data_IF_614911762173
#
_entry.id   IF_614911762173
#
_cell.length_a   1.000
_cell.length_b   1.000
_cell.length_c   1.000
_cell.angle_alpha   90.00
_cell.angle_beta   90.00
_cell.angle_gamma   90.00
#
_symmetry.space_group_name_H-M   'P 1'
#
loop_
_entity.id
_entity.type
_entity.pdbx_description
1 polymer ?
#
# COMPACT_ATOMS: atom_id res chain seq x y z
N UNK A 1 -1.77 22.26 -11.29
CA UNK A 1 -2.77 21.31 -11.73
C UNK A 1 -3.52 20.62 -10.74
N UNK A 2 -4.80 19.90 -10.56
CA UNK A 2 -5.07 19.13 -9.28
C UNK A 2 -5.56 17.51 -10.18
N UNK A 3 -4.75 16.47 -9.54
CA UNK A 3 -5.71 15.52 -10.47
C UNK A 3 -6.23 14.54 -8.68
N UNK A 4 -7.40 13.80 -9.25
CA UNK A 4 -8.06 13.02 -8.46
C UNK A 4 -7.97 11.69 -8.74
N UNK A 5 -7.39 10.65 -8.32
CA UNK A 5 -7.06 8.94 -8.76
C UNK A 5 -7.96 8.32 -7.87
N UNK A 6 -8.23 7.28 -8.75
CA UNK A 6 -9.36 6.23 -8.01
C UNK A 6 -8.53 5.04 -7.23
N UNK A 7 -8.12 4.07 -6.51
CA UNK A 7 -7.16 3.47 -5.75
C UNK A 7 -8.38 1.82 -5.21
N UNK A 8 -7.38 0.77 -5.81
CA UNK A 8 -7.90 -0.38 -5.12
C UNK A 8 -7.95 -0.29 -3.50
N UNK A 9 -9.23 -0.97 -2.99
CA UNK A 9 -10.12 -0.93 -2.30
C UNK A 9 -9.72 -2.51 -1.37
N UNK A 10 -10.75 -2.73 -0.11
CA UNK A 10 -10.85 -4.36 0.03
C UNK A 10 -10.65 -4.59 1.76
N UNK A 11 -10.84 -3.35 2.39
CA UNK A 11 -11.13 -3.28 3.71
C UNK A 11 -12.56 -4.27 4.19
N UNK A 12 -12.17 -5.16 4.81
CA UNK A 12 -13.72 -5.54 5.33
C UNK A 12 -13.87 -5.66 7.24
N UNK A 13 -14.00 -4.00 7.18
CA UNK A 13 -14.58 -3.70 8.55
C UNK A 13 -15.87 -4.18 9.86
N UNK A 14 -16.85 -5.51 8.95
CA UNK A 14 -17.36 -6.04 9.41
C UNK A 14 -17.63 -7.23 9.95
N UNK A 15 -16.12 -7.45 9.36
CA UNK A 15 -16.14 -9.38 9.93
C UNK A 15 -15.61 -9.20 11.24
N UNK A 16 -16.37 -10.53 11.68
CA UNK A 16 -16.01 -10.83 13.46
C UNK A 16 -14.39 -11.12 13.58
N UNK A 17 -14.16 -11.90 13.03
CA UNK A 17 -12.63 -12.03 13.22
C UNK A 17 -11.52 -10.88 13.41
N UNK A 18 -10.85 -10.25 14.47
CA UNK A 18 -10.41 -9.27 14.19
C UNK A 18 -9.04 -8.99 13.77
N UNK A 19 -8.77 -10.24 13.39
CA UNK A 19 -7.09 -10.27 12.42
C UNK A 19 -7.64 -10.12 10.98
N UNK A 20 -8.94 -10.54 10.39
CA UNK A 20 -9.23 -9.98 9.32
C UNK A 20 -9.29 -8.73 9.14
N UNK A 21 -9.95 -8.44 10.07
CA UNK A 21 -10.43 -6.69 9.52
C UNK A 21 -8.68 -6.13 9.67
N UNK A 22 -8.20 -6.53 10.69
CA UNK A 22 -6.84 -6.23 10.37
C UNK A 22 -6.14 -6.31 9.22
N UNK A 23 -6.16 -6.78 8.66
CA UNK A 23 -5.05 -7.83 7.88
C UNK A 23 -5.20 -6.98 6.76
N UNK A 24 -6.60 -7.22 6.50
CA UNK A 24 -7.96 -6.61 4.96
C UNK A 24 -7.48 -4.90 5.25
N UNK A 25 -7.32 -4.28 6.15
CA UNK A 25 -7.22 -2.85 5.97
C UNK A 25 -5.84 -2.36 5.81
N UNK A 26 -4.38 -2.85 6.41
CA UNK A 26 -3.31 -3.29 6.08
C UNK A 26 -3.18 -3.20 4.49
N UNK A 27 -3.24 -4.38 4.53
CA UNK A 27 -3.21 -5.28 2.52
C UNK A 27 -4.17 -3.69 1.92
N UNK A 28 -5.26 -3.40 2.30
CA UNK A 28 -6.11 -2.30 1.39
C UNK A 28 -5.20 -0.74 1.22
N UNK A 29 -4.56 -0.67 2.55
CA UNK A 29 -3.25 0.53 2.64
C UNK A 29 -2.32 0.27 1.80
N UNK A 30 -1.78 -0.62 1.69
CA UNK A 30 -0.94 -1.00 0.46
C UNK A 30 -1.33 -0.96 -1.20
N UNK A 31 -2.05 -1.70 -1.36
CA UNK A 31 -2.40 -1.91 -2.77
C UNK A 31 -3.21 -0.32 -3.24
N UNK A 32 -3.56 0.51 -1.84
CA UNK A 32 -3.57 1.85 -2.47
C UNK A 32 -2.58 2.79 -2.59
N UNK A 33 -1.48 2.62 -1.61
CA UNK A 33 -0.22 3.08 -1.82
C UNK A 33 0.65 2.95 -3.44
N UNK A 34 0.47 1.53 -3.77
CA UNK A 34 0.85 0.63 -5.24
C UNK A 34 0.77 1.68 -6.12
N UNK A 35 -0.77 2.22 -6.20
CA UNK A 35 -1.48 2.66 -6.93
C UNK A 35 -1.31 4.28 -7.28
N UNK A 36 -1.10 4.76 -5.89
CA UNK A 36 -0.46 6.23 -5.89
C UNK A 36 0.65 6.14 -6.29
N UNK A 37 1.81 5.35 -5.97
CA UNK A 37 2.75 5.24 -6.46
C UNK A 37 2.86 5.56 -8.62
N UNK A 38 1.86 4.18 -8.85
CA UNK A 38 1.58 3.98 -10.11
C UNK A 38 0.96 5.18 -11.20
N UNK A 39 0.57 6.23 -10.28
CA UNK A 39 -0.22 7.21 -10.73
C UNK A 39 0.92 8.47 -10.75
N UNK A 40 1.80 8.66 -9.62
CA UNK A 40 3.01 9.35 -9.46
C UNK A 40 4.06 9.27 -11.37
N UNK A 41 4.52 8.01 -10.92
CA UNK A 41 5.17 7.25 -12.19
C UNK A 41 4.56 7.53 -13.42
N UNK A 42 3.18 7.41 -13.25
CA UNK A 42 2.33 7.85 -15.26
C UNK A 42 2.40 9.53 -15.39
N UNK A 43 2.19 10.05 -14.10
CA UNK A 43 2.49 11.38 -14.27
C UNK A 43 3.81 12.17 -14.73
N UNK A 44 4.90 11.60 -14.27
CA UNK A 44 6.38 11.87 -14.42
C UNK A 44 6.55 11.43 -15.81
N UNK A 45 5.95 10.06 -16.40
CA UNK A 45 6.38 9.79 -17.91
C UNK A 45 5.40 10.53 -18.84
N UNK A 46 4.33 11.48 -18.21
CA UNK A 46 3.55 12.19 -19.34
C UNK A 46 4.29 13.09 -19.35
N UNK A 47 4.83 13.59 -18.48
CA UNK A 47 6.30 15.23 -18.86
C UNK A 47 6.73 14.66 -19.65
N UNK A 48 7.62 13.41 -19.67
CA UNK A 48 8.76 12.95 -20.78
C UNK A 48 8.06 13.22 -22.22
N UNK A 49 6.54 12.58 -22.33
CA UNK A 49 6.09 12.60 -23.29
C UNK A 49 5.46 13.79 -23.87
N UNK A 50 5.98 14.69 -24.00
CA UNK A 50 5.27 16.00 -24.20
C UNK A 50 4.45 16.98 -23.28
N UNK A 51 4.60 16.25 -21.99
CA UNK A 51 3.72 16.89 -20.83
C UNK A 51 2.22 17.52 -21.35
N UNK A 52 1.24 16.53 -21.91
CA UNK A 52 -0.04 16.90 -21.91
C UNK A 52 -0.87 17.78 -21.41
N UNK A 53 -0.84 17.53 -19.81
CA UNK A 53 -1.40 18.27 -18.90
C UNK A 53 -0.81 18.97 -18.74
N UNK A 54 0.16 19.82 -18.87
CA UNK A 54 1.03 20.98 -18.29
C UNK A 54 1.36 20.90 -16.91
N UNK A 55 2.06 20.15 -16.28
CA UNK A 55 2.21 19.52 -14.80
C UNK A 55 3.99 20.37 -14.84
N UNK A 56 4.09 20.57 -13.69
CA UNK A 56 5.77 20.29 -13.04
C UNK A 56 6.04 18.93 -12.94
N UNK A 57 7.10 19.04 -12.59
CA UNK A 57 8.19 17.73 -11.67
C UNK A 57 7.70 17.44 -10.58
N UNK A 58 7.51 18.97 -9.78
CA UNK A 58 6.93 18.38 -8.30
C UNK A 58 5.79 17.91 -7.94
N UNK A 59 5.27 17.15 -7.45
CA UNK A 59 4.19 16.23 -7.45
C UNK A 59 3.75 16.61 -5.48
N UNK A 60 2.86 16.84 -5.03
CA UNK A 60 2.32 16.64 -4.09
C UNK A 60 1.43 15.76 -3.98
N UNK A 61 1.31 14.81 -3.15
CA UNK A 61 -0.08 13.82 -2.41
C UNK A 61 -0.78 14.76 -1.63
N UNK A 62 -1.98 14.62 -1.27
CA UNK A 62 -3.01 14.58 -0.46
C UNK A 62 -4.16 13.77 -0.70
N UNK A 63 -4.55 13.59 0.73
CA UNK A 63 -5.52 12.91 1.09
C UNK A 63 -6.66 13.01 2.10
N UNK A 64 -7.85 12.81 2.25
CA UNK A 64 -9.07 12.85 3.08
C UNK A 64 -9.49 11.51 4.27
N UNK A 65 -9.17 11.23 5.26
CA UNK A 65 -9.76 9.81 5.60
C UNK A 65 -9.00 9.06 5.44
N UNK A 66 -9.28 7.94 4.95
CA UNK A 66 -8.69 6.55 4.07
C UNK A 66 -7.06 7.24 3.32
N UNK A 67 -7.71 8.31 2.44
CA UNK A 67 -6.39 9.11 1.09
C UNK A 67 -5.58 9.48 2.08
N UNK A 68 -6.25 10.22 3.26
CA UNK A 68 -4.58 10.78 3.97
C UNK A 68 -3.66 9.53 4.63
N UNK A 69 -4.16 8.36 5.30
CA UNK A 69 -3.41 7.26 5.52
C UNK A 69 -2.52 6.91 4.16
N UNK A 70 -3.35 6.82 3.10
CA UNK A 70 -2.34 6.62 2.07
C UNK A 70 -1.25 7.74 1.32
N UNK A 71 -1.38 9.24 1.54
CA UNK A 71 -0.62 9.95 1.36
C UNK A 71 0.53 9.91 2.22
N UNK A 72 -0.01 9.62 3.52
CA UNK A 72 1.37 9.59 4.36
C UNK A 72 2.48 8.64 4.12
N UNK A 73 1.36 7.44 3.62
CA UNK A 73 2.27 6.03 3.49
C UNK A 73 3.20 6.21 2.30
N UNK A 74 2.89 7.02 1.06
CA UNK A 74 3.59 7.90 0.26
C UNK A 74 4.75 8.72 0.28
N UNK A 75 4.64 9.23 1.42
CA UNK A 75 5.78 10.23 1.70
C UNK A 75 6.87 9.33 2.65
N UNK A 76 6.55 8.37 3.54
CA UNK A 76 7.04 7.84 4.84
C UNK A 76 7.42 6.35 4.87
N UNK A 77 6.49 5.53 3.73
CA UNK A 77 7.09 4.32 3.73
C UNK A 77 8.11 3.42 2.52
N UNK A 78 9.34 3.52 2.97
CA UNK A 78 10.57 3.65 2.04
C UNK A 78 10.92 2.06 2.15
N UNK A 79 10.43 1.36 3.24
CA UNK A 79 11.40 0.20 3.59
C UNK A 79 10.89 -1.09 3.65
N UNK A 80 10.43 -2.20 3.01
CA UNK A 80 9.35 -3.32 3.76
C UNK A 80 10.05 -3.98 4.46
N UNK A 81 11.12 -4.25 4.23
CA UNK A 81 11.91 -4.84 5.81
C UNK A 81 12.06 -4.64 7.00
N UNK A 82 11.91 -3.38 6.89
CA UNK A 82 11.83 -2.47 8.86
C UNK A 82 10.76 -2.51 8.63
N UNK A 83 9.96 -2.01 7.68
CA UNK A 83 8.62 -1.01 8.39
C UNK A 83 7.57 -2.23 8.09
N UNK A 84 7.19 -2.91 7.11
CA UNK A 84 6.13 -4.05 7.11
C UNK A 84 6.48 -5.33 7.81
N UNK A 85 6.96 -5.05 8.56
CA UNK A 85 7.50 -6.97 9.21
C UNK A 85 7.55 -6.16 10.44
N UNK A 86 6.91 -5.31 11.37
CA UNK A 86 7.12 -5.25 12.42
C UNK A 86 5.86 -6.41 12.90
N UNK A 87 6.08 -6.34 14.70
CA UNK A 87 4.97 -7.58 15.17
C UNK A 87 3.42 -7.13 14.87
N UNK A 88 3.30 -5.62 14.86
CA UNK A 88 1.88 -5.47 14.64
C UNK A 88 1.39 -6.30 13.11
N UNK A 89 2.03 -5.77 12.07
CA UNK A 89 2.17 -6.13 11.08
C UNK A 89 1.90 -7.61 10.83
N UNK A 90 2.40 -8.12 11.83
CA UNK A 90 2.49 -9.91 11.18
C UNK A 90 0.81 -10.58 12.22
N UNK A 91 0.74 -11.68 11.11
CA UNK A 91 -0.34 -12.87 11.86
C UNK A 91 0.68 -13.65 12.82
N UNK A 92 0.20 -14.15 14.18
CA UNK A 92 0.69 -15.07 14.78
C UNK A 92 0.03 -15.77 15.16
N UNK A 93 -1.32 -16.14 14.55
CA UNK A 93 -2.52 -16.64 14.74
C UNK A 93 -2.59 -18.05 14.29
N UNK A 94 -1.48 -18.58 13.33
CA UNK A 94 -1.46 -19.48 12.50
C UNK A 94 0.23 -20.38 12.94
N UNK A 95 -0.01 -21.87 13.17
CA UNK A 95 1.05 -23.06 12.80
C UNK A 95 1.64 -23.49 11.27
N UNK A 96 2.41 -22.75 10.66
CA UNK A 96 2.50 -23.31 9.40
C UNK A 96 3.15 -24.62 9.50
N UNK A 97 4.30 -24.76 10.11
CA UNK A 97 5.10 -25.97 9.86
C UNK A 97 4.81 -27.20 10.51
N UNK A 98 3.34 -26.84 11.52
CA UNK A 98 3.18 -28.10 12.50
C UNK A 98 3.39 -28.77 13.70
N UNK A 99 4.35 -27.91 14.00
CA UNK A 99 5.59 -27.34 15.16
C UNK A 99 4.41 -27.44 16.63
N UNK A 100 3.64 -26.91 16.77
CA UNK A 100 2.86 -26.74 17.93
C UNK A 100 3.15 -25.41 18.16
N UNK A 101 4.14 -24.33 17.20
CA UNK A 101 3.95 -22.90 17.71
C UNK A 101 3.30 -21.68 16.73
N UNK A 102 2.45 -21.17 17.14
CA UNK A 102 2.32 -20.17 15.93
C UNK A 102 3.31 -19.47 15.36
N UNK A 103 3.35 -18.95 13.79
CA UNK A 103 4.79 -18.41 12.76
C UNK A 103 4.06 -16.81 12.98
N UNK A 104 4.90 -15.98 13.04
CA UNK A 104 4.67 -15.07 12.54
C UNK A 104 4.94 -14.52 10.82
N UNK A 105 3.75 -14.20 10.51
CA UNK A 105 3.21 -14.43 8.99
C UNK A 105 2.79 -13.16 8.86
N UNK A 106 4.05 -12.12 7.70
CA UNK A 106 3.33 -11.01 7.40
C UNK A 106 2.20 -10.89 6.88
N UNK A 107 1.30 -9.75 6.83
CA UNK A 107 0.10 -9.36 6.23
C UNK A 107 0.10 -9.23 4.93
N UNK A 108 1.59 -8.19 4.43
CA UNK A 108 1.69 -8.02 3.27
C UNK A 108 2.93 -8.87 2.68
N UNK A 109 2.63 -9.91 1.63
CA UNK A 109 3.66 -10.32 1.30
C UNK A 109 3.86 -10.26 -0.80
N UNK A 110 4.98 -9.50 -0.60
CA UNK A 110 5.07 -9.07 -2.25
C UNK A 110 5.17 -10.20 -2.97
N UNK A 111 5.36 -11.35 -2.83
CA UNK A 111 5.24 -11.90 -3.82
C UNK A 111 3.65 -12.54 -4.67
N UNK A 112 3.18 -12.11 -3.68
CA UNK A 112 1.71 -12.43 -3.76
C UNK A 112 0.67 -10.59 -4.28
N UNK A 113 1.24 -10.24 -3.83
CA UNK A 113 0.69 -7.99 -3.97
C UNK A 113 1.60 -7.57 -4.46
N UNK A 114 1.99 -7.91 -4.71
CA UNK A 114 3.35 -6.75 -5.72
C UNK A 114 4.79 -6.22 -4.94
N UNK A 115 5.51 -5.54 -5.38
CA UNK A 115 6.34 -5.25 -4.57
C UNK A 115 6.07 -3.30 -4.06
N UNK A 116 6.44 -2.59 -3.33
CA UNK A 116 6.17 -1.62 -2.34
C UNK A 116 5.96 -0.17 -3.11
N UNK A 117 6.48 -0.24 -4.40
CA UNK A 117 6.39 0.59 -5.28
C UNK A 117 5.27 0.15 -6.55
N UNK A 118 4.39 -0.99 -6.92
CA UNK A 118 3.97 -1.48 -7.49
C UNK A 118 4.46 -1.89 -8.92
N UNK A 119 6.45 -2.35 -8.92
CA UNK A 119 6.84 -2.24 -10.27
C UNK A 119 7.19 -3.50 -10.17
N UNK A 120 6.39 -4.67 -9.41
CA UNK A 120 7.11 -5.92 -9.53
C UNK A 120 5.24 -6.62 -9.89
N UNK A 121 5.33 -7.81 -10.42
CA UNK A 121 4.42 -8.47 -10.64
C UNK A 121 3.63 -9.02 -9.01
N UNK A 122 2.80 -9.56 -8.69
CA UNK A 122 2.47 -10.02 -7.41
C UNK A 122 1.16 -10.87 -8.02
N UNK A 123 1.42 -12.42 -8.00
CA UNK A 123 0.78 -13.23 -7.82
C UNK A 123 0.17 -14.56 -7.06
N UNK A 124 -1.05 -14.60 -6.90
CA UNK A 124 -1.81 -15.57 -5.10
C UNK A 124 -1.75 -16.88 -6.47
N UNK A 125 -1.08 -17.78 -5.30
CA UNK A 125 -0.99 -19.07 -5.94
C UNK A 125 -2.69 -19.55 -5.72
N UNK A 126 -2.99 -19.53 -5.40
CA UNK A 126 -4.55 -20.34 -4.66
C UNK A 126 -5.31 -19.07 -4.06
N UNK A 127 -6.35 -19.07 -4.53
CA UNK A 127 -7.60 -18.25 -3.96
C UNK A 127 -8.87 -19.00 -3.73
N UNK A 128 -8.94 -19.14 -2.61
CA UNK A 128 -10.56 -19.83 -2.37
C UNK A 128 -11.34 -18.70 -1.52
N UNK A 129 -12.62 -18.46 -2.31
CA UNK A 129 -13.21 -17.23 -2.18
C UNK A 129 -14.25 -17.45 -1.09
N UNK A 130 -15.17 -18.88 -1.06
CA UNK A 130 -16.07 -18.80 -0.11
C UNK A 130 -16.02 -19.58 0.97
N UNK A 131 -14.43 -20.23 1.11
CA UNK A 131 -13.77 -20.70 2.66
C UNK A 131 -13.76 -21.79 2.47
N UNK A 132 -14.07 -22.84 1.62
CA UNK A 132 -14.24 -24.43 1.93
C UNK A 132 -13.41 -25.26 1.71
N UNK A 133 -12.11 -24.63 1.30
CA UNK A 133 -10.50 -25.48 1.52
C UNK A 133 -10.32 -25.71 0.07
N UNK A 134 -11.03 -25.12 -0.98
CA UNK A 134 -10.65 -25.38 -2.14
C UNK A 134 -10.32 -23.82 -3.42
N UNK A 135 -9.42 -24.44 -4.03
CA UNK A 135 -8.81 -23.08 -4.43
C UNK A 135 -9.96 -23.21 -5.89
N UNK A 136 -10.85 -22.28 -5.48
CA UNK A 136 -11.63 -21.89 -7.18
C UNK A 136 -10.67 -20.74 -8.39
N UNK A 137 -9.74 -20.51 -7.77
CA UNK A 137 -8.48 -19.88 -8.78
C UNK A 137 -7.09 -20.11 -8.56
N UNK A 138 -6.36 -20.44 -9.30
CA UNK A 138 -4.79 -20.49 -9.18
C UNK A 138 -4.60 -19.51 -10.06
N UNK A 139 -3.37 -18.98 -9.35
CA UNK A 139 -2.11 -18.24 -10.11
C UNK A 139 -2.86 -16.87 -10.49
N UNK A 140 -3.18 -16.22 -9.28
CA UNK A 140 -4.13 -15.20 -9.41
C UNK A 140 -3.47 -13.84 -9.52
N UNK A 141 -3.44 -13.11 -10.58
CA UNK A 141 -2.44 -12.21 -10.86
C UNK A 141 -3.22 -11.02 -9.98
N UNK A 142 -2.13 -10.10 -8.81
CA UNK A 142 -3.33 -9.34 -7.62
C UNK A 142 -2.47 -7.98 -8.21
N UNK A 143 -1.08 -7.73 -8.53
CA UNK A 143 -0.71 -6.54 -8.95
C UNK A 143 0.53 -6.72 -10.38
N UNK A 144 -0.09 -6.14 -11.49
CA UNK A 144 1.01 -5.48 -12.65
C UNK A 144 1.86 -4.48 -12.85
N UNK A 145 3.09 -4.79 -12.72
CA UNK A 145 4.18 -3.78 -13.00
C UNK A 145 3.50 -2.37 -14.24
N UNK A 146 3.63 -1.34 -13.62
CA UNK A 146 3.39 -0.12 -14.49
C UNK A 146 4.65 1.23 -14.46
N UNK A 147 4.60 1.68 -15.35
CA UNK A 147 5.29 2.77 -15.75
C UNK A 147 6.90 2.50 -15.00
N UNK A 148 7.41 1.38 -14.80
CA UNK A 148 8.44 0.86 -14.36
C UNK A 148 9.60 2.04 -14.96
N UNK A 149 10.69 2.25 -14.03
CA UNK A 149 11.98 3.14 -14.25
C UNK A 149 11.29 4.73 -14.30
N UNK A 150 10.12 4.71 -13.92
CA UNK A 150 9.70 6.33 -13.83
C UNK A 150 9.91 6.56 -11.94
N UNK A 151 10.51 7.59 -10.98
CA UNK A 151 10.45 7.49 -9.65
C UNK A 151 8.98 8.09 -9.32
N UNK A 152 8.86 6.97 -8.14
CA UNK A 152 7.72 7.53 -7.21
C UNK A 152 7.82 8.10 -6.28
N UNK A 153 8.95 9.20 -6.20
CA UNK A 153 9.03 9.97 -5.33
C UNK A 153 8.10 10.89 -5.03
N UNK A 154 7.31 11.61 -4.55
CA UNK A 154 6.72 12.97 -4.00
C UNK A 154 7.62 13.46 -3.44
N UNK A 155 7.22 15.13 -3.69
CA UNK A 155 7.76 16.19 -2.73
C UNK A 155 7.22 16.62 -1.76
N UNK A 156 5.77 16.85 -1.53
CA UNK A 156 5.34 17.09 -0.25
C UNK A 156 3.98 15.86 -0.01
N UNK A 157 4.08 16.21 0.78
CA UNK A 157 2.11 15.39 1.45
C UNK A 157 1.55 16.10 2.40
N UNK A 158 0.30 16.17 2.27
CA UNK A 158 -0.90 16.33 3.14
C UNK A 158 -1.92 15.54 3.70
N UNK A 159 -2.43 15.91 4.84
CA UNK A 159 -3.17 14.57 5.34
C UNK A 159 -4.14 15.28 5.96
N UNK A 160 -5.56 15.91 5.68
CA UNK A 160 -6.67 15.08 6.72
C UNK A 160 -7.48 14.54 7.08
N UNK A 161 -7.52 14.01 8.41
CA UNK A 161 -7.80 13.07 9.11
C UNK A 161 -7.07 11.30 9.28
N UNK A 162 -5.97 11.31 8.33
CA UNK A 162 -5.42 10.21 8.30
C UNK A 162 -4.58 10.05 9.35
N UNK A 163 -3.92 9.05 9.88
CA UNK A 163 -2.69 8.65 10.70
C UNK A 163 -1.42 7.51 10.09
N UNK A 164 0.18 7.78 10.30
CA UNK A 164 0.51 6.84 10.30
C UNK A 164 0.58 5.82 11.29
N UNK A 165 0.89 4.95 10.34
CA UNK A 165 0.74 3.11 11.25
C UNK A 165 1.27 3.24 12.24
N UNK A 166 2.58 3.43 12.47
CA UNK A 166 3.70 3.50 12.70
C UNK A 166 4.97 4.73 13.11
N UNK A 167 5.79 5.45 14.11
CA UNK A 167 6.44 6.65 14.71
C UNK A 167 7.99 6.15 13.34
N UNK A 168 8.23 4.82 13.86
CA UNK A 168 9.41 4.22 12.43
C UNK A 168 9.22 4.70 11.80
N UNK A 169 8.16 4.85 10.57
CA UNK A 169 8.56 5.53 9.40
C UNK A 169 8.33 6.85 9.20
N UNK A 170 8.76 7.62 10.39
CA UNK A 170 8.88 8.88 10.07
C UNK A 170 10.84 8.87 10.61
N UNK A 171 11.64 9.02 9.22
CA UNK A 171 12.81 9.05 9.26
C UNK A 171 13.49 10.77 8.89
N UNK A 172 14.88 10.40 9.34
CA UNK A 172 15.55 11.68 8.48
C UNK A 172 15.44 12.16 7.59
N UNK A 173 14.86 13.26 6.98
CA UNK A 173 14.69 13.76 4.85
C UNK A 173 14.19 13.28 4.76
N UNK A 174 12.93 12.85 5.52
CA UNK A 174 11.55 12.57 4.79
C UNK A 174 10.80 13.95 4.05
N UNK A 175 10.32 13.69 3.47
CA UNK A 175 9.01 14.67 2.75
C UNK A 175 8.82 15.71 3.57
N UNK A 176 8.24 17.36 3.27
CA UNK A 176 7.36 17.91 4.13
C UNK A 176 6.37 17.25 4.55
N UNK A 177 5.09 17.35 5.62
CA UNK A 177 4.06 16.52 5.75
C UNK A 177 3.77 17.72 6.62
N UNK A 178 2.05 18.08 5.97
CA UNK A 178 0.96 19.01 6.58
C UNK A 178 0.18 18.01 6.89
N UNK A 179 -0.16 18.25 8.29
CA UNK A 179 -1.49 17.43 8.38
C UNK A 179 -2.11 18.37 9.47
N UNK A 180 -3.68 18.13 8.92
CA UNK A 180 -5.01 18.12 9.69
C UNK A 180 -5.72 17.51 10.47
N UNK A 181 -5.78 17.32 11.57
CA UNK A 181 -6.77 16.85 12.19
C UNK A 181 -8.26 17.05 13.10
N UNK A 182 -8.80 16.26 13.08
CA UNK A 182 -10.03 16.54 13.94
C UNK A 182 -9.99 16.34 15.23
N UNK A 183 -10.11 17.42 16.12
CA UNK A 183 -10.66 16.90 17.95
C UNK A 183 -11.92 16.83 18.15
#
# INVERSE_FOLDING_TARGET
VAIAISYRVGWNPTSTNADVRRSTLIQAAYRGLQDTRTAVRFLRKSVEEGNPYGISCQIVVGGLGTGGYISLAAGTLNDYATELTLPKFMDTSMDIDGDGVNDAVPYIIPQFMGDLNGEAEGILPELDLDGDGTADATNVTLSIPNHVGYSSHVDMVFNIGGAIPDSSWIDAGEVPIASMQCY
#
